data_IF_923970159765
#
_entry.id   IF_923970159765
#
_cell.length_a   1.000
_cell.length_b   1.000
_cell.length_c   1.000
_cell.angle_alpha   90.00
_cell.angle_beta   90.00
_cell.angle_gamma   90.00
#
_symmetry.space_group_name_H-M   'P 1'
#
loop_
_entity.id
_entity.type
_entity.pdbx_description
1 polymer ?
#
# COMPACT_ATOMS: atom_id res chain seq x y z
N UNK A 1 10.67 -2.57 -12.89
CA UNK A 1 9.78 -3.43 -12.94
C UNK A 1 8.60 -3.32 -12.08
N UNK A 2 7.26 -3.26 -12.51
CA UNK A 2 6.63 -2.53 -11.21
C UNK A 2 5.82 -3.96 -11.28
N UNK A 3 6.12 -4.36 -10.03
CA UNK A 3 5.35 -5.62 -9.69
C UNK A 3 4.29 -5.45 -9.06
N UNK A 4 2.86 -4.53 -9.36
CA UNK A 4 1.99 -4.47 -8.82
C UNK A 4 1.25 -6.04 -8.59
N UNK A 5 1.16 -6.33 -7.24
CA UNK A 5 0.10 -7.95 -7.55
C UNK A 5 -1.01 -7.93 -7.77
N UNK A 6 -1.09 -8.40 -9.33
CA UNK A 6 -2.57 -8.59 -9.64
C UNK A 6 -3.24 -9.23 -8.66
N UNK A 7 -3.92 -8.93 -8.02
CA UNK A 7 -5.08 -9.70 -7.52
C UNK A 7 -6.04 -9.86 -8.62
N UNK A 8 -6.07 -11.00 -8.44
CA UNK A 8 -7.39 -11.38 -10.43
C UNK A 8 -8.64 -10.26 -9.81
N UNK A 9 -9.08 -9.89 -10.81
CA UNK A 9 -10.50 -8.98 -10.88
C UNK A 9 -11.61 -9.72 -10.27
N UNK A 10 -11.72 -10.33 -8.78
CA UNK A 10 -12.68 -10.86 -7.86
C UNK A 10 -13.80 -10.10 -7.58
N UNK A 11 -15.03 -10.47 -8.21
CA UNK A 11 -16.11 -9.30 -7.87
C UNK A 11 -16.02 -9.76 -6.51
N UNK A 12 -16.26 -8.47 -5.60
CA UNK A 12 -16.59 -8.27 -4.42
C UNK A 12 -18.18 -8.71 -4.01
N UNK A 13 -19.04 -9.40 -3.25
CA UNK A 13 -20.28 -9.40 -3.12
C UNK A 13 -20.43 -9.46 -1.64
N UNK A 14 -20.48 -8.38 -0.62
CA UNK A 14 -20.71 -8.28 0.82
C UNK A 14 -21.53 -9.43 1.33
N UNK A 15 -21.42 -9.88 1.84
CA UNK A 15 -22.29 -10.27 2.80
C UNK A 15 -22.25 -10.69 4.31
N UNK A 16 -23.12 -10.57 5.38
CA UNK A 16 -22.95 -10.81 7.04
C UNK A 16 -22.77 -11.87 7.49
N UNK A 17 -21.70 -12.39 8.26
CA UNK A 17 -21.80 -13.84 8.89
C UNK A 17 -20.73 -13.42 10.16
N UNK A 18 -20.92 -14.57 10.98
CA UNK A 18 -20.46 -14.66 12.10
C UNK A 18 -19.11 -14.44 12.20
N UNK A 19 -18.15 -13.51 13.28
CA UNK A 19 -16.87 -14.05 13.41
C UNK A 19 -16.00 -15.49 13.79
N UNK A 20 -16.70 -16.34 14.31
CA UNK A 20 -16.77 -17.78 14.35
C UNK A 20 -16.77 -18.71 12.65
N UNK A 21 -17.53 -17.87 11.44
CA UNK A 21 -17.43 -18.73 10.64
C UNK A 21 -16.09 -18.01 9.88
N UNK A 22 -15.38 -17.24 10.19
CA UNK A 22 -14.55 -16.36 9.46
C UNK A 22 -13.33 -17.83 9.63
N UNK A 23 -12.47 -17.80 8.19
CA UNK A 23 -11.48 -18.74 7.86
C UNK A 23 -10.55 -18.29 7.30
N UNK A 24 -9.02 -18.54 7.55
CA UNK A 24 -7.87 -18.06 6.67
C UNK A 24 -8.39 -18.06 5.13
N UNK A 25 -7.99 -16.71 4.57
CA UNK A 25 -8.38 -16.82 3.12
C UNK A 25 -9.38 -15.91 3.35
N UNK A 26 -10.18 -15.70 3.52
CA UNK A 26 -11.38 -14.94 3.47
C UNK A 26 -10.60 -13.16 3.81
N UNK A 27 -12.04 -12.72 2.42
CA UNK A 27 -11.29 -11.37 2.70
C UNK A 27 -12.64 -10.60 3.30
N UNK A 28 -12.34 -10.08 4.55
CA UNK A 28 -13.35 -9.73 6.10
C UNK A 28 -12.97 -8.15 5.92
N UNK A 29 -13.99 -7.53 6.78
CA UNK A 29 -14.50 -6.02 6.86
C UNK A 29 -14.90 -6.10 8.37
N UNK A 30 -14.35 -5.54 9.54
CA UNK A 30 -14.77 -5.40 10.77
C UNK A 30 -16.32 -4.96 11.02
N UNK A 31 -16.54 -4.18 9.97
CA UNK A 31 -18.16 -3.61 9.90
C UNK A 31 -19.27 -3.45 8.50
N UNK A 32 -19.80 -3.01 8.34
CA UNK A 32 -20.77 -2.71 6.96
C UNK A 32 -20.11 -1.49 6.53
N UNK A 33 -19.72 -0.58 7.71
CA UNK A 33 -19.29 0.55 7.09
C UNK A 33 -17.64 0.43 6.22
N UNK A 34 -16.53 0.03 6.76
CA UNK A 34 -15.11 -0.81 6.24
C UNK A 34 -15.69 -1.24 4.75
N UNK A 35 -16.60 -2.08 5.07
CA UNK A 35 -16.68 -3.02 3.20
C UNK A 35 -17.51 -1.84 2.56
N UNK A 36 -17.83 -0.59 3.19
CA UNK A 36 -18.49 0.42 1.98
C UNK A 36 -17.41 1.74 1.75
N UNK A 37 -16.61 1.25 2.62
CA UNK A 37 -15.32 2.24 2.48
C UNK A 37 -14.15 1.59 1.92
N UNK A 38 -14.07 0.30 1.46
CA UNK A 38 -13.40 -0.84 0.92
C UNK A 38 -11.99 -1.09 1.68
N UNK A 39 -12.05 -1.04 2.94
CA UNK A 39 -10.86 -1.19 3.54
C UNK A 39 -11.32 -2.60 4.10
N UNK A 40 -11.29 -3.48 3.19
CA UNK A 40 -10.35 -4.91 3.33
C UNK A 40 -9.30 -5.34 3.85
N UNK A 41 -9.35 -6.39 4.77
CA UNK A 41 -8.39 -7.48 5.11
C UNK A 41 -8.32 -8.91 4.80
N UNK A 42 -7.33 -9.51 4.53
CA UNK A 42 -7.74 -11.12 4.21
C UNK A 42 -6.99 -11.40 5.17
N UNK A 43 -7.58 -12.59 5.93
CA UNK A 43 -7.54 -13.13 7.22
C UNK A 43 -6.41 -14.14 6.75
N UNK A 44 -5.21 -14.47 7.51
CA UNK A 44 -4.17 -14.78 7.57
C UNK A 44 -4.05 -16.20 8.35
N UNK A 45 -4.58 -15.79 9.31
CA UNK A 45 -5.02 -16.59 10.53
C UNK A 45 -5.96 -16.52 11.40
N UNK A 46 -6.76 -17.76 12.41
CA UNK A 46 -7.18 -17.51 13.28
C UNK A 46 -7.09 -18.73 14.15
N UNK A 47 -7.26 -18.06 15.62
CA UNK A 47 -6.87 -18.59 17.16
C UNK A 47 -7.76 -18.66 18.17
N UNK A 48 -8.13 -19.78 18.92
CA UNK A 48 -9.25 -19.08 19.58
C UNK A 48 -8.64 -18.67 21.43
N UNK A 49 -9.01 -17.70 21.49
CA UNK A 49 -8.26 -16.81 22.88
C UNK A 49 -9.14 -17.88 24.22
N UNK A 50 -10.56 -17.44 24.20
CA UNK A 50 -11.63 -18.30 25.04
C UNK A 50 -12.34 -19.30 24.20
N UNK A 51 -13.09 -19.40 24.66
CA UNK A 51 -14.55 -19.69 24.12
C UNK A 51 -15.07 -19.38 23.69
N UNK A 52 -15.89 -18.20 24.03
CA UNK A 52 -16.30 -16.79 23.49
C UNK A 52 -15.16 -15.85 22.28
N UNK A 53 -14.32 -15.54 22.27
CA UNK A 53 -13.51 -14.65 21.83
C UNK A 53 -12.20 -15.94 21.09
N UNK A 54 -12.53 -15.13 19.37
CA UNK A 54 -11.12 -15.47 18.70
C UNK A 54 -10.51 -14.64 18.33
N UNK A 55 -9.16 -14.54 18.10
CA UNK A 55 -8.15 -13.71 17.44
C UNK A 55 -8.07 -13.76 16.03
N UNK A 56 -8.37 -13.12 15.24
CA UNK A 56 -7.99 -13.24 13.56
C UNK A 56 -6.76 -12.06 13.32
N UNK A 57 -5.72 -12.52 12.42
CA UNK A 57 -4.68 -11.78 11.89
C UNK A 57 -4.83 -11.68 10.50
N UNK A 58 -4.83 -10.13 10.32
CA UNK A 58 -5.27 -9.60 9.38
C UNK A 58 -4.32 -8.72 8.55
N UNK A 59 -4.33 -9.28 7.38
CA UNK A 59 -3.39 -8.60 6.13
C UNK A 59 -4.41 -7.40 4.96
N UNK A 60 -3.88 -6.51 4.94
CA UNK A 60 -4.24 -5.81 3.43
C UNK A 60 -3.96 -6.67 2.38
N UNK A 61 -5.02 -6.31 1.58
CA UNK A 61 -5.15 -7.47 0.08
C UNK A 61 -3.63 -7.25 -0.79
N UNK A 62 -3.50 -5.82 -0.44
CA UNK A 62 -2.06 -5.25 -2.00
C UNK A 62 -1.16 -5.27 -1.08
N UNK A 63 -1.00 -6.02 0.32
CA UNK A 63 0.19 -5.82 1.03
C UNK A 63 0.51 -5.06 2.10
N UNK A 64 0.89 -5.24 3.08
CA UNK A 64 1.26 -4.38 4.32
C UNK A 64 1.81 -5.10 5.95
N UNK A 65 1.29 -4.67 6.71
CA UNK A 65 1.18 -5.52 7.74
C UNK A 65 0.34 -5.97 8.23
N UNK A 66 0.60 -7.29 9.09
CA UNK A 66 -0.41 -7.72 9.42
C UNK A 66 -0.79 -7.23 10.90
N UNK A 67 -1.86 -7.25 11.13
CA UNK A 67 -2.46 -6.81 12.63
C UNK A 67 -3.39 -7.83 13.42
N UNK A 68 -3.55 -7.93 14.65
CA UNK A 68 -4.48 -9.22 15.14
C UNK A 68 -5.29 -8.33 15.70
N UNK A 69 -6.46 -8.48 15.78
CA UNK A 69 -7.97 -8.31 16.24
C UNK A 69 -8.96 -9.05 16.64
N UNK A 70 -9.32 -8.70 18.42
CA UNK A 70 -10.27 -9.85 19.11
C UNK A 70 -11.42 -9.62 19.30
N UNK A 71 -11.94 -10.76 18.22
CA UNK A 71 -13.44 -10.48 18.30
C UNK A 71 -13.96 -11.57 19.33
N UNK A 72 -15.34 -11.24 19.41
CA UNK A 72 -16.31 -12.29 19.85
C UNK A 72 -16.69 -13.15 18.83
N UNK A 73 -16.90 -14.30 19.04
CA UNK A 73 -17.58 -15.43 18.27
C UNK A 73 -18.75 -14.97 17.36
N UNK A 74 -19.64 -14.48 18.30
CA UNK A 74 -21.11 -13.94 17.65
C UNK A 74 -21.01 -12.48 17.29
N UNK A 75 -19.69 -11.72 17.19
CA UNK A 75 -20.04 -10.01 16.43
C UNK A 75 -20.02 -10.71 14.83
N UNK A 76 -21.12 -9.87 14.45
CA UNK A 76 -21.42 -9.64 13.14
C UNK A 76 -20.22 -9.35 12.43
N UNK A 77 -19.83 -9.51 11.64
CA UNK A 77 -18.32 -9.17 10.44
C UNK A 77 -18.87 -9.22 8.75
N UNK A 78 -18.03 -8.47 7.98
CA UNK A 78 -18.57 -8.63 6.60
C UNK A 78 -17.47 -9.44 5.79
N UNK A 79 -18.22 -10.59 4.93
CA UNK A 79 -17.10 -11.09 3.88
C UNK A 79 -17.69 -10.40 2.52
N UNK A 80 -16.82 -10.85 1.82
CA UNK A 80 -16.88 -10.29 -0.18
C UNK A 80 -17.00 -11.58 -0.57
N UNK A 81 -17.38 -12.77 0.27
CA UNK A 81 -17.89 -13.83 -0.68
C UNK A 81 -17.19 -15.01 -1.50
N UNK A 82 -15.78 -14.77 -1.87
CA UNK A 82 -14.89 -15.60 -1.93
C UNK A 82 -13.43 -15.49 -1.21
N UNK A 83 -12.64 -16.44 -1.29
CA UNK A 83 -11.20 -16.52 -0.45
C UNK A 83 -9.95 -15.75 -1.60
N UNK A 84 -8.98 -15.93 -0.90
CA UNK A 84 -8.02 -15.24 -1.90
C UNK A 84 -6.94 -16.08 -0.96
N UNK A 85 -6.21 -16.81 -1.71
CA UNK A 85 -4.77 -17.38 -1.82
C UNK A 85 -3.78 -16.30 -0.72
N UNK A 86 -3.46 -16.76 0.59
CA UNK A 86 -2.90 -16.01 1.97
C UNK A 86 -1.37 -16.13 1.42
N UNK A 87 -0.95 -16.98 0.86
CA UNK A 87 0.45 -17.34 0.19
C UNK A 87 0.68 -15.55 -0.86
N UNK A 88 -0.11 -15.68 -1.59
CA UNK A 88 -0.14 -15.02 -2.71
C UNK A 88 0.05 -13.47 -2.10
N UNK A 89 -0.35 -13.22 -0.82
CA UNK A 89 -0.60 -11.84 -0.27
C UNK A 89 1.04 -11.12 0.40
N UNK A 90 1.64 -10.58 -0.48
CA UNK A 90 2.82 -10.16 0.31
C UNK A 90 2.69 -9.23 1.43
N UNK A 91 3.82 -9.59 2.19
CA UNK A 91 4.13 -9.18 3.43
C UNK A 91 4.74 -7.92 2.84
N UNK A 92 4.57 -6.62 3.79
CA UNK A 92 5.12 -5.11 3.42
C UNK A 92 5.42 -4.60 4.18
N UNK A 93 6.37 -4.50 5.20
CA UNK A 93 6.65 -3.61 5.83
C UNK A 93 6.76 -1.96 5.60
N UNK A 94 6.64 -1.44 6.47
CA UNK A 94 6.14 -0.03 6.25
C UNK A 94 7.97 0.49 6.35
N UNK A 95 8.51 1.16 5.26
CA UNK A 95 9.61 2.50 5.64
C UNK A 95 9.64 3.32 6.28
N UNK A 96 10.04 3.54 7.60
CA UNK A 96 10.63 4.59 7.96
C UNK A 96 11.24 5.73 7.30
N UNK A 97 10.31 6.88 7.00
CA UNK A 97 11.12 8.33 6.16
C UNK A 97 11.21 9.10 7.02
N UNK A 98 11.13 9.17 8.31
CA UNK A 98 12.21 10.33 9.74
C UNK A 98 13.45 10.74 9.17
N UNK A 99 14.20 9.78 8.99
CA UNK A 99 15.94 10.22 8.69
C UNK A 99 15.97 10.40 6.99
N UNK A 100 15.27 10.28 6.35
CA UNK A 100 15.34 10.41 5.00
C UNK A 100 16.10 11.38 4.17
N UNK A 101 16.58 11.65 3.51
CA UNK A 101 17.01 13.20 2.94
C UNK A 101 16.63 12.79 1.56
N UNK A 102 15.43 14.00 1.29
CA UNK A 102 14.80 13.95 -0.14
C UNK A 102 15.56 14.85 -1.03
N UNK A 103 15.75 14.62 -2.08
CA UNK A 103 16.44 15.22 -3.24
C UNK A 103 15.13 15.40 -4.27
N UNK A 104 15.50 17.01 -5.12
CA UNK A 104 14.04 16.59 -6.64
C UNK A 104 14.78 15.91 -7.47
N UNK A 105 13.61 15.10 -7.84
CA UNK A 105 13.98 13.69 -8.85
C UNK A 105 13.65 12.74 -8.28
N UNK A 106 13.43 12.62 -6.54
CA UNK A 106 13.17 11.42 -6.07
C UNK A 106 11.37 11.27 -6.41
N UNK A 107 11.05 9.59 -6.09
CA UNK A 107 10.02 9.21 -6.19
C UNK A 107 9.04 8.52 -5.10
N UNK A 108 8.11 8.90 -5.08
CA UNK A 108 7.42 8.13 -3.39
C UNK A 108 6.27 7.26 -4.50
N UNK A 109 5.92 6.67 -3.75
CA UNK A 109 4.69 5.31 -3.99
C UNK A 109 3.92 5.44 -3.13
N UNK A 110 2.61 5.81 -3.06
CA UNK A 110 1.71 5.98 -1.96
C UNK A 110 0.17 4.51 -2.54
N UNK A 111 0.04 3.89 -2.05
CA UNK A 111 -0.99 2.91 -2.44
C UNK A 111 -1.92 2.37 -1.10
N UNK A 112 -3.59 2.76 -1.06
CA UNK A 112 -4.17 2.03 0.19
C UNK A 112 -4.81 0.57 -0.42
N UNK A 113 -3.83 0.04 0.10
CA UNK A 113 -3.33 -2.19 0.35
C UNK A 113 -4.90 -2.44 0.78
N UNK A 114 -5.15 -1.79 1.89
CA UNK A 114 -6.41 -2.09 2.20
C UNK A 114 -7.96 -1.84 0.93
N UNK A 115 -7.43 -1.37 0.20
CA UNK A 115 -8.89 -1.68 -0.95
C UNK A 115 -8.19 -2.34 -1.96
N UNK A 116 -8.78 -3.38 -2.44
CA UNK A 116 -8.27 -4.38 -3.37
C UNK A 116 -8.63 -3.97 -4.57
N UNK A 117 -8.84 -2.72 -5.27
CA UNK A 117 -9.40 -2.00 -6.06
C UNK A 117 -8.77 -0.47 -6.08
N UNK A 118 -7.60 -0.36 -5.16
CA UNK A 118 -6.81 0.53 -5.39
C UNK A 118 -5.81 0.78 -6.20
N UNK A 119 -5.41 2.11 -7.11
CA UNK A 119 -4.41 2.34 -7.94
C UNK A 119 -3.24 2.81 -6.85
N UNK A 120 -2.30 2.72 -7.50
CA UNK A 120 -0.96 3.06 -6.83
C UNK A 120 -0.85 4.70 -7.19
N UNK A 121 -0.69 5.54 -6.44
CA UNK A 121 -0.38 6.58 -6.79
C UNK A 121 1.18 7.08 -6.56
N UNK A 122 2.18 7.89 -7.93
CA UNK A 122 2.96 8.09 -8.00
C UNK A 122 3.08 9.60 -7.42
N UNK A 123 4.44 9.96 -7.04
CA UNK A 123 4.31 11.33 -6.65
C UNK A 123 6.10 11.62 -7.39
N UNK A 124 6.43 12.60 -7.57
CA UNK A 124 8.12 13.16 -8.01
C UNK A 124 8.37 14.17 -7.24
N UNK A 125 8.96 14.39 -6.41
CA UNK A 125 9.36 15.57 -5.81
C UNK A 125 10.45 16.70 -6.51
N UNK A 126 10.29 17.57 -7.06
CA UNK A 126 10.18 18.99 -7.97
C UNK A 126 9.82 20.30 -7.29
N UNK A 127 11.38 21.12 -6.99
CA UNK A 127 11.35 22.36 -6.72
C UNK A 127 10.99 22.62 -5.10
N UNK A 128 11.72 21.14 -4.42
CA UNK A 128 11.13 21.34 -3.05
C UNK A 128 9.73 20.70 -2.57
N UNK A 129 9.39 20.55 -3.62
CA UNK A 129 7.76 19.88 -3.14
C UNK A 129 7.45 18.49 -3.96
N UNK A 130 6.36 17.64 -3.28
CA UNK A 130 6.11 16.67 -4.24
C UNK A 130 4.71 16.80 -4.90
N UNK A 131 4.69 16.57 -6.24
CA UNK A 131 4.33 16.90 -6.70
C UNK A 131 2.96 14.84 -7.89
N UNK A 132 2.14 15.28 -7.26
CA UNK A 132 1.61 13.64 -8.07
C UNK A 132 2.03 13.86 -9.38
N UNK A 133 2.16 12.28 -9.79
CA UNK A 133 3.00 12.27 -11.54
C UNK A 133 1.51 12.33 -12.12
N UNK A 134 0.92 12.73 -12.41
CA UNK A 134 -0.60 12.55 -13.10
C UNK A 134 -0.42 13.39 -14.41
N UNK A 135 -0.59 13.37 -15.71
CA UNK A 135 -0.73 13.98 -17.13
C UNK A 135 -1.45 14.95 -16.84
N UNK A 136 -2.80 14.99 -15.97
CA UNK A 136 -3.80 16.03 -16.01
C UNK A 136 -3.39 17.19 -14.36
N UNK A 137 -2.77 17.92 -14.81
CA UNK A 137 -3.47 19.31 -14.47
C UNK A 137 -2.10 19.55 -13.12
N UNK A 138 -1.72 21.05 -13.14
CA UNK A 138 -0.67 21.66 -12.38
C UNK A 138 -1.21 22.37 -11.04
N UNK A 139 -2.47 21.82 -11.13
CA UNK A 139 -3.65 22.49 -9.77
C UNK A 139 -3.77 21.44 -8.54
N UNK A 140 -2.80 20.46 -8.77
CA UNK A 140 -2.68 19.57 -7.52
C UNK A 140 -2.17 19.89 -6.55
N UNK A 141 -2.29 19.99 -5.22
CA UNK A 141 -1.92 20.65 -4.39
C UNK A 141 -0.27 19.89 -4.07
N UNK A 142 0.69 20.56 -4.13
CA UNK A 142 1.96 19.72 -3.96
C UNK A 142 2.10 19.69 -2.32
N UNK A 143 2.61 18.19 -1.93
CA UNK A 143 2.69 17.80 -0.73
C UNK A 143 4.17 18.37 -0.34
N UNK A 144 4.70 18.63 1.25
CA UNK A 144 5.34 18.98 1.69
C UNK A 144 6.50 18.19 1.90
N UNK A 145 7.85 17.84 2.59
CA UNK A 145 8.72 16.87 3.09
C UNK A 145 7.97 16.28 4.24
N UNK A 146 7.67 16.80 5.06
CA UNK A 146 6.32 16.86 6.60
C UNK A 146 5.81 16.02 5.94
N UNK A 147 4.53 16.36 4.80
CA UNK A 147 3.77 15.62 4.68
C UNK A 147 4.11 13.75 4.08
N UNK A 148 4.84 13.80 3.80
CA UNK A 148 5.40 13.00 3.05
C UNK A 148 5.95 11.80 4.25
N UNK A 149 6.49 12.21 5.50
CA UNK A 149 6.94 11.54 6.30
C UNK A 149 5.51 11.11 7.15
N UNK A 150 4.84 12.24 7.55
CA UNK A 150 3.51 11.72 8.21
C UNK A 150 3.18 10.64 7.14
N UNK A 151 2.36 10.78 5.73
CA UNK A 151 2.11 9.63 5.27
C UNK A 151 2.78 8.07 5.76
N UNK A 152 4.33 8.23 5.76
CA UNK A 152 4.77 7.10 6.04
C UNK A 152 4.52 6.33 7.06
N UNK A 153 4.72 7.95 8.11
CA UNK A 153 4.93 6.59 9.58
C UNK A 153 2.93 6.49 9.94
N UNK A 154 1.88 6.91 9.57
CA UNK A 154 0.86 6.77 9.23
C UNK A 154 0.40 5.36 8.57
N UNK A 155 1.30 5.01 7.41
CA UNK A 155 1.19 3.81 6.37
C UNK A 155 0.43 2.48 7.07
N UNK A 156 0.95 1.88 8.24
CA UNK A 156 0.52 0.94 8.44
C UNK A 156 -0.57 0.49 9.45
N UNK A 157 -1.20 1.74 9.84
CA UNK A 157 -2.02 1.72 10.72
C UNK A 157 -3.16 2.57 9.99
N UNK A 158 -2.97 3.33 8.78
CA UNK A 158 -4.57 3.67 7.81
C UNK A 158 -4.58 2.60 6.95
N UNK A 159 -3.62 1.41 6.75
CA UNK A 159 -3.52 0.40 5.28
C UNK A 159 -3.39 0.83 4.31
N UNK A 160 -2.30 1.69 4.48
CA UNK A 160 -1.49 2.15 3.18
C UNK A 160 0.05 1.39 3.35
N UNK A 161 0.10 1.78 2.04
CA UNK A 161 2.17 1.28 1.82
C UNK A 161 2.77 2.56 0.79
N UNK A 162 3.38 3.14 1.63
CA UNK A 162 4.84 4.15 1.06
C UNK A 162 5.98 3.21 0.44
N UNK A 163 6.27 4.15 -0.43
CA UNK A 163 8.14 3.24 -0.89
C UNK A 163 8.81 4.98 -1.33
N UNK A 164 9.73 4.52 -0.69
CA UNK A 164 10.75 5.97 -1.14
C UNK A 164 11.47 5.37 -2.28
N UNK A 165 11.68 6.03 -3.35
CA UNK A 165 12.81 5.62 -4.67
C UNK A 165 13.60 6.70 -4.93
N UNK A 166 14.79 6.92 -3.94
CA UNK A 166 15.58 7.56 -4.47
C UNK A 166 15.84 8.05 -5.87
N UNK A 167 16.25 9.05 -6.64
CA UNK A 167 16.67 9.54 -7.84
C UNK A 167 17.74 8.62 -7.84
N UNK A 168 18.10 8.54 -9.67
CA UNK A 168 18.92 7.21 -10.07
C UNK A 168 20.22 8.43 -10.06
N UNK A 169 21.42 8.00 -9.38
CA UNK A 169 22.21 8.63 -9.05
C UNK A 169 23.19 8.73 -10.53
N UNK A 170 23.05 9.42 -11.63
CA UNK A 170 23.86 9.49 -12.91
C UNK A 170 25.31 9.71 -12.26
N UNK A 171 26.31 8.42 -12.02
CA UNK A 171 27.33 8.61 -11.57
C UNK A 171 27.79 8.76 -13.17
N UNK A 172 28.43 10.36 -13.26
CA UNK A 172 28.92 10.26 -14.88
C UNK A 172 30.20 9.53 -15.13
N UNK A 173 29.62 8.92 -15.77
CA UNK A 173 30.77 8.18 -16.76
C UNK A 173 31.82 9.29 -17.24
N UNK A 174 33.17 9.44 -17.00
CA UNK A 174 34.45 9.87 -17.25
C UNK A 174 34.27 10.54 -18.39
N UNK A 175 33.99 11.69 -18.92
CA UNK A 175 34.20 11.73 -20.32
C UNK A 175 35.61 11.41 -20.64
N UNK A 176 35.78 10.61 -21.26
CA UNK A 176 37.64 10.39 -21.14
C UNK A 176 37.49 11.60 -22.92
N UNK A 177 38.11 12.24 -23.09
CA UNK A 177 38.44 13.05 -24.17
C UNK A 177 38.18 12.80 -25.38
N UNK A 178 37.09 13.49 -25.87
CA UNK A 178 36.28 13.42 -27.43
C UNK A 178 37.06 14.28 -28.16
N UNK A 179 37.61 13.46 -29.00
CA UNK A 179 38.42 14.13 -29.93
C UNK A 179 37.32 14.96 -31.25
N UNK A 180 36.54 16.25 -30.59
CA UNK A 180 36.39 16.83 -31.67
C UNK A 180 36.77 17.02 -33.58
N UNK A 181 36.59 16.38 -34.29
CA UNK A 181 37.33 16.34 -35.45
C UNK A 181 36.20 17.95 -36.37
N UNK A 182 36.91 18.56 -36.28
CA UNK A 182 36.18 20.15 -36.77
C UNK A 182 36.82 20.45 -37.69
N UNK A 183 35.54 19.89 -38.71
CA UNK A 183 35.78 19.89 -40.52
C UNK A 183 34.98 21.03 -41.14
N UNK A 184 36.56 22.25 -41.10
CA UNK A 184 35.84 23.38 -41.97
C UNK A 184 35.14 22.97 -43.11
N UNK A 185 34.14 24.18 -43.64
CA UNK A 185 33.73 24.73 -44.66
C UNK A 185 34.51 25.84 -44.69
#
# INVERSE_FOLDING_TARGET
MTHSPEMPEVPIRPHEVTAAEVVPGDLFALTAEDAAERRWHVVTHTLPVSPEVIRVTLRPPLGGVDHEEDLRRERTVTVAGRRVDVDAVPLVEPESLEDAEFRDGDRLTVLRAVDPLAAEVTYVRRWSAWHRDTTESADAEAASDAEVRRWAADAAREGTVVRHEPRPVRQARAAGPQRVVVTGL
#
